data_IF_556030632340
#
_entry.id   IF_556030632340
#
_cell.length_a   1.000
_cell.length_b   1.000
_cell.length_c   1.000
_cell.angle_alpha   90.00
_cell.angle_beta   90.00
_cell.angle_gamma   90.00
#
_symmetry.space_group_name_H-M   'P 1'
#
loop_
_entity.id
_entity.type
_entity.pdbx_description
1 polymer ?
#
# COMPACT_ATOMS: atom_id res chain seq x y z
N UNK A 1 -12.76 -5.41 -9.60
CA UNK A 1 -13.35 -5.20 -8.21
C UNK A 1 -12.22 -4.41 -7.60
N UNK A 2 -12.87 -3.46 -7.22
CA UNK A 2 -12.44 -2.27 -6.70
C UNK A 2 -12.23 -2.15 -5.07
N UNK A 3 -11.47 -2.14 -4.02
CA UNK A 3 -11.46 -1.54 -2.66
C UNK A 3 -10.70 -0.12 -2.48
N UNK A 4 -11.44 0.62 -1.48
CA UNK A 4 -10.72 1.70 -1.06
C UNK A 4 -11.01 2.07 0.64
N UNK A 5 -9.75 2.77 1.33
CA UNK A 5 -10.17 3.16 2.22
C UNK A 5 -9.18 4.70 2.19
N UNK A 6 -9.91 5.16 2.85
CA UNK A 6 -9.02 6.39 3.55
C UNK A 6 -9.18 6.97 4.72
N UNK A 7 -8.36 7.73 5.38
CA UNK A 7 -7.74 8.39 6.56
C UNK A 7 -6.88 9.53 6.84
N UNK A 8 -7.67 10.42 7.65
CA UNK A 8 -6.94 11.55 7.75
C UNK A 8 -5.93 11.80 9.01
N UNK A 9 -4.90 12.43 8.47
CA UNK A 9 -3.40 12.04 9.40
C UNK A 9 -3.04 13.84 9.42
N UNK A 10 -2.97 13.75 11.02
CA UNK A 10 -2.37 15.17 11.69
C UNK A 10 -0.57 15.09 11.69
N UNK A 11 -0.29 15.17 10.18
CA UNK A 11 0.48 15.14 9.75
C UNK A 11 0.44 16.24 8.26
N UNK A 12 1.63 16.60 8.15
CA UNK A 12 1.90 17.10 6.51
C UNK A 12 1.76 16.32 5.67
N UNK A 13 2.05 16.97 4.50
CA UNK A 13 2.05 15.54 3.02
C UNK A 13 3.68 15.40 3.18
N UNK A 14 4.28 15.66 3.45
CA UNK A 14 5.81 15.22 2.77
C UNK A 14 6.21 14.48 4.10
N UNK A 15 5.92 14.71 5.33
CA UNK A 15 5.85 13.39 6.34
C UNK A 15 5.30 12.35 5.94
N UNK A 16 3.84 12.11 5.82
CA UNK A 16 3.20 10.91 5.49
C UNK A 16 3.54 10.27 4.08
N UNK A 17 4.45 11.21 3.00
CA UNK A 17 5.37 10.51 1.94
C UNK A 17 6.39 9.69 2.60
N UNK A 18 7.03 10.46 2.84
CA UNK A 18 8.19 9.42 3.79
C UNK A 18 8.00 8.38 4.89
N UNK A 19 7.43 7.96 5.40
CA UNK A 19 6.85 7.01 6.09
C UNK A 19 6.43 6.28 5.05
N UNK A 20 5.00 6.37 4.04
CA UNK A 20 4.93 5.65 2.98
C UNK A 20 5.85 5.21 2.58
N UNK A 21 6.30 5.94 2.20
CA UNK A 21 7.50 5.34 0.72
C UNK A 21 8.74 4.81 0.94
N UNK A 22 8.66 5.13 2.29
CA UNK A 22 9.72 3.59 3.04
C UNK A 22 9.34 2.34 3.23
N UNK A 23 9.12 1.62 2.20
CA UNK A 23 8.31 0.40 1.91
C UNK A 23 9.08 -0.71 2.81
N UNK A 24 10.54 -0.70 3.07
CA UNK A 24 11.53 -1.37 3.81
C UNK A 24 10.94 -1.60 5.43
N UNK A 25 10.55 -0.30 6.34
CA UNK A 25 10.18 -0.21 7.04
C UNK A 25 8.78 -0.70 7.68
N UNK A 26 8.13 -0.68 6.27
CA UNK A 26 6.44 -1.32 6.91
C UNK A 26 5.89 -2.07 7.88
N UNK A 27 6.83 -3.71 7.56
CA UNK A 27 6.57 -4.75 8.55
C UNK A 27 6.83 -4.09 10.20
N UNK A 28 7.41 -2.79 10.27
CA UNK A 28 7.58 -1.97 11.95
C UNK A 28 6.04 -1.39 12.16
N UNK A 29 6.18 -1.06 11.36
CA UNK A 29 4.71 -0.26 11.18
C UNK A 29 3.30 -0.28 10.60
N UNK A 30 3.07 -1.88 9.83
CA UNK A 30 2.06 -2.16 9.73
C UNK A 30 1.79 -3.66 10.08
N UNK A 31 1.05 -3.97 11.02
CA UNK A 31 0.59 -5.62 11.57
C UNK A 31 0.55 -6.35 10.73
N UNK A 32 0.10 -6.07 9.56
CA UNK A 32 -0.35 -7.32 8.78
C UNK A 32 0.65 -7.33 7.83
N UNK A 33 1.73 -6.63 7.73
CA UNK A 33 2.77 -6.90 7.08
C UNK A 33 4.40 -7.51 8.07
N UNK A 34 4.23 -8.75 7.28
CA UNK A 34 5.73 -9.73 7.69
C UNK A 34 7.52 -9.10 7.19
N UNK A 35 7.44 -9.14 5.98
CA UNK A 35 8.49 -8.62 5.25
C UNK A 35 8.04 -8.15 4.28
N UNK A 36 9.18 -7.14 3.99
CA UNK A 36 9.40 -6.57 2.61
C UNK A 36 10.59 -6.54 2.37
N UNK A 37 10.84 -6.56 0.74
CA UNK A 37 11.92 -6.88 0.59
C UNK A 37 12.64 -5.66 -0.72
N UNK A 38 13.34 -5.49 -0.72
CA UNK A 38 13.31 -4.03 -2.42
C UNK A 38 14.69 -5.33 -2.97
N UNK A 39 13.78 -5.96 -4.50
CA UNK A 39 14.70 -6.63 -5.01
C UNK A 39 15.69 -6.09 -6.19
N UNK A 40 15.19 -4.80 -6.25
CA UNK A 40 15.91 -3.96 -7.22
C UNK A 40 16.82 -2.76 -6.55
N UNK A 41 17.87 -2.09 -7.34
CA UNK A 41 18.46 -1.12 -6.02
C UNK A 41 17.72 -0.03 -6.10
N UNK A 42 18.37 0.51 -4.50
CA UNK A 42 17.70 1.78 -4.18
C UNK A 42 18.21 3.25 -5.20
N UNK A 43 17.85 4.48 -5.01
CA UNK A 43 16.49 4.38 -4.44
C UNK A 43 15.31 3.49 -5.04
N UNK A 44 14.03 3.70 -3.98
CA UNK A 44 12.62 3.13 -4.64
C UNK A 44 11.79 4.14 -5.61
N UNK A 45 11.73 4.03 -6.57
CA UNK A 45 10.56 4.62 -7.82
C UNK A 45 10.07 3.79 -8.97
N UNK A 46 9.89 4.28 -9.92
CA UNK A 46 9.01 3.26 -11.20
C UNK A 46 9.70 2.38 -11.19
N UNK A 47 9.67 1.23 -12.14
CA UNK A 47 10.37 0.14 -11.97
C UNK A 47 10.80 -0.94 -11.22
N UNK A 48 10.90 -0.10 -9.97
CA UNK A 48 11.54 -0.72 -8.45
C UNK A 48 10.58 -2.50 -8.39
N UNK A 49 11.15 -2.94 -7.74
CA UNK A 49 10.47 -4.73 -7.53
C UNK A 49 10.65 -5.01 -6.24
N UNK A 50 9.39 -5.43 -5.08
CA UNK A 50 9.70 -5.72 -4.04
C UNK A 50 9.06 -6.78 -3.88
N UNK A 51 9.28 -7.40 -2.74
CA UNK A 51 8.56 -8.93 -2.70
C UNK A 51 7.74 -8.44 -1.15
N UNK A 52 6.81 -8.87 -1.06
CA UNK A 52 5.99 -8.19 0.18
C UNK A 52 5.52 -9.84 0.25
N UNK A 53 5.25 -10.14 2.21
CA UNK A 53 4.72 -11.31 2.72
C UNK A 53 3.64 -10.72 3.36
N UNK A 54 1.99 -11.21 3.36
CA UNK A 54 1.30 -10.32 4.64
C UNK A 54 1.01 -12.25 4.94
N UNK A 55 0.59 -11.83 6.51
CA UNK A 55 -0.32 -13.20 6.98
C UNK A 55 -0.90 -13.97 5.81
N UNK A 56 -1.83 -15.15 6.09
CA UNK A 56 -2.62 -15.71 5.20
C UNK A 56 -2.71 -15.49 4.01
N UNK A 57 -1.74 -14.81 3.17
CA UNK A 57 -1.49 -14.72 1.85
C UNK A 57 -0.44 -15.38 1.44
N UNK A 58 -0.62 -15.48 -0.02
CA UNK A 58 1.24 -16.12 -0.43
C UNK A 58 1.77 -15.16 -0.66
N UNK A 59 2.93 -15.60 -0.64
CA UNK A 59 4.46 -14.00 -0.71
C UNK A 59 3.86 -13.53 -2.42
N UNK A 60 4.10 -12.37 -2.57
CA UNK A 60 4.41 -12.22 -3.94
C UNK A 60 5.16 -10.69 -4.19
N UNK A 61 5.67 -10.79 -5.60
CA UNK A 61 6.35 -9.60 -5.98
C UNK A 61 5.64 -8.41 -6.44
N UNK A 62 5.79 -7.82 -6.60
CA UNK A 62 4.92 -6.30 -6.62
C UNK A 62 6.35 -5.42 -7.56
N UNK A 63 5.59 -4.82 -8.58
CA UNK A 63 6.65 -3.75 -9.57
C UNK A 63 5.81 -2.20 -9.54
N UNK A 64 7.01 -1.25 -9.03
CA UNK A 64 6.02 -0.45 -9.06
C UNK A 64 6.34 0.65 -10.30
N UNK A 65 4.60 0.91 -10.49
CA UNK A 65 4.39 1.40 -11.78
C UNK A 65 4.18 2.83 -11.90
N UNK A 66 3.89 3.46 -10.96
CA UNK A 66 3.75 4.81 -10.71
C UNK A 66 4.68 5.29 -9.38
N UNK A 67 5.44 6.37 -9.76
CA UNK A 67 5.95 7.34 -8.52
C UNK A 67 5.97 8.74 -9.01
N UNK A 68 5.22 9.18 -8.62
CA UNK A 68 4.85 10.62 -8.28
C UNK A 68 4.79 11.34 -6.80
N UNK A 69 6.24 11.08 -6.41
CA UNK A 69 6.23 11.80 -4.96
C UNK A 69 5.82 13.53 -4.72
N UNK A 70 5.39 14.00 -4.02
CA UNK A 70 5.01 13.17 -2.67
C UNK A 70 3.36 12.84 -2.33
N UNK A 71 3.31 12.57 -3.50
CA UNK A 71 1.65 12.60 -4.11
C UNK A 71 0.61 11.31 -4.50
N UNK A 72 1.41 10.30 -4.96
CA UNK A 72 0.72 9.31 -5.25
C UNK A 72 2.18 7.95 -5.58
N UNK A 73 1.96 6.81 -5.36
CA UNK A 73 2.67 5.69 -6.14
C UNK A 73 1.92 4.73 -5.99
N UNK A 74 1.92 3.47 -7.10
CA UNK A 74 1.46 2.58 -7.11
C UNK A 74 1.98 1.48 -7.67
N UNK A 75 2.00 -0.01 -7.21
CA UNK A 75 2.55 -1.08 -7.42
C UNK A 75 1.19 -2.51 -8.13
N UNK A 76 2.40 -2.95 -9.06
CA UNK A 76 1.23 -4.22 -9.55
C UNK A 76 1.54 -5.81 -9.30
N UNK A 77 1.14 -6.35 -8.74
CA UNK A 77 1.15 -7.99 -8.72
C UNK A 77 0.04 -8.44 -9.74
N UNK A 78 0.81 -9.53 -9.99
CA UNK A 78 0.34 -10.97 -11.07
C UNK A 78 0.43 -12.45 -10.69
N UNK A 79 -0.66 -12.64 -10.31
CA UNK A 79 -0.75 -14.28 -10.05
C UNK A 79 -1.67 -14.56 -10.07
N UNK A 80 -1.12 -15.77 -11.72
CA UNK A 80 -2.25 -16.35 -11.78
C UNK A 80 -3.68 -16.52 -11.75
N UNK A 81 -4.15 -15.42 -12.73
CA UNK A 81 -5.60 -15.03 -13.60
C UNK A 81 -6.08 -13.74 -12.78
N UNK A 82 -5.42 -13.53 -11.60
CA UNK A 82 -5.38 -12.08 -10.88
C UNK A 82 -4.31 -11.27 -11.25
N UNK A 83 -4.89 -9.96 -11.45
CA UNK A 83 -3.83 -8.57 -11.22
C UNK A 83 -4.18 -7.57 -10.44
N UNK A 84 -3.10 -7.36 -9.08
CA UNK A 84 -3.78 -6.87 -8.20
C UNK A 84 -3.24 -5.38 -8.66
N UNK A 85 -3.85 -3.81 -8.48
CA UNK A 85 -3.04 -2.44 -8.79
C UNK A 85 -3.23 -1.94 -7.27
N UNK A 86 -2.68 -1.76 -6.87
CA UNK A 86 -2.31 -0.97 -5.27
C UNK A 86 -1.97 0.34 -5.11
N UNK A 87 -2.69 1.27 -5.00
CA UNK A 87 -2.65 2.67 -5.35
C UNK A 87 -2.42 3.42 -3.66
N UNK A 88 -1.43 4.28 -3.36
CA UNK A 88 -1.42 4.86 -2.22
C UNK A 88 -1.22 6.52 -2.72
N UNK A 89 -2.09 7.35 -2.55
CA UNK A 89 -2.44 8.69 -2.71
C UNK A 89 -2.46 9.59 -1.31
N UNK A 90 -1.31 10.38 -1.33
CA UNK A 90 -1.53 11.27 -0.08
C UNK A 90 -1.72 12.88 -0.48
N UNK A 91 -2.61 13.35 0.28
CA UNK A 91 -3.36 14.88 -0.28
C UNK A 91 -3.15 15.72 0.88
N UNK A 92 -2.85 16.54 0.32
CA UNK A 92 -2.48 17.94 1.53
C UNK A 92 -3.83 18.14 1.68
N UNK A 93 -3.83 18.64 3.23
CA UNK A 93 -5.13 19.40 3.62
C UNK A 93 -5.47 20.69 4.13
N UNK A 94 -5.89 21.38 4.53
CA UNK A 94 -6.07 22.69 5.25
C UNK A 94 -5.15 21.75 6.91
N UNK A 95 -4.35 23.31 7.27
CA UNK A 95 -3.65 23.19 9.20
C UNK A 95 -2.19 22.21 9.40
N UNK A 96 -2.11 21.72 8.34
CA UNK A 96 -0.67 21.08 8.10
C UNK A 96 -1.26 19.29 8.36
N UNK A 97 -2.73 18.97 8.14
CA UNK A 97 -3.13 17.84 7.76
C UNK A 97 -2.81 17.32 6.37
N UNK A 98 -2.89 15.97 6.51
CA UNK A 98 -3.51 15.21 5.09
C UNK A 98 -4.01 14.37 5.59
N UNK A 99 -4.72 13.46 4.22
CA UNK A 99 -5.21 12.28 4.12
C UNK A 99 -4.69 11.12 2.84
N UNK A 100 -4.67 9.85 3.59
CA UNK A 100 -4.22 9.12 2.68
C UNK A 100 -5.64 8.31 2.17
N UNK A 101 -5.18 7.90 0.90
CA UNK A 101 -6.20 7.08 0.27
C UNK A 101 -5.54 5.93 -0.63
N UNK A 102 -5.73 4.84 0.06
CA UNK A 102 -5.45 3.53 -0.52
C UNK A 102 -6.12 2.94 -1.57
N UNK A 103 -5.66 2.53 -2.58
CA UNK A 103 -6.87 1.43 -3.75
C UNK A 103 -5.98 0.39 -3.56
N UNK A 104 -7.01 -0.77 -3.99
CA UNK A 104 -6.47 -2.28 -4.45
C UNK A 104 -7.60 -2.21 -5.87
N UNK A 105 -7.17 -2.32 -7.59
CA UNK A 105 -8.19 -2.96 -7.85
C UNK A 105 -7.57 -4.40 -8.56
N UNK A 106 -8.50 -5.12 -8.07
CA UNK A 106 -8.41 -6.48 -8.58
C UNK A 106 -9.09 -6.75 -9.90
N UNK A 107 -8.19 -7.45 -10.92
CA UNK A 107 -8.72 -7.69 -12.90
C UNK A 107 -8.27 -9.21 -12.96
N UNK A 108 -9.06 -9.87 -13.52
CA UNK A 108 -8.57 -11.08 -14.27
C UNK A 108 -10.09 -12.15 -13.67
N UNK A 109 -10.09 -13.08 -14.44
CA UNK A 109 -10.75 -14.68 -14.43
C UNK A 109 -11.27 -14.68 -13.36
N UNK A 110 -10.58 -14.86 -12.22
CA UNK A 110 -10.37 -15.34 -11.37
C UNK A 110 -10.95 -14.53 -10.36
N UNK A 111 -10.86 -13.16 -10.29
CA UNK A 111 -11.25 -12.29 -9.40
C UNK A 111 -12.67 -12.74 -8.55
N UNK A 112 -13.81 -13.27 -9.19
CA UNK A 112 -15.12 -13.56 -8.29
C UNK A 112 -14.62 -14.83 -7.35
N UNK A 113 -13.65 -15.77 -7.95
CA UNK A 113 -13.28 -16.61 -7.16
C UNK A 113 -12.67 -15.80 -5.36
N UNK A 114 -11.39 -15.23 -6.23
CA UNK A 114 -10.56 -14.82 -4.79
C UNK A 114 -11.09 -13.94 -4.31
N UNK A 115 -12.13 -12.72 -4.88
CA UNK A 115 -13.24 -12.19 -4.11
C UNK A 115 -14.39 -12.96 -2.81
N UNK A 116 -14.75 -13.82 -3.39
CA UNK A 116 -15.37 -14.56 -2.58
C UNK A 116 -14.73 -15.15 -1.33
N UNK A 117 -13.21 -15.36 -0.95
CA UNK A 117 -12.49 -15.90 -0.08
C UNK A 117 -11.53 -15.15 0.65
N UNK A 118 -11.66 -13.61 -0.20
CA UNK A 118 -10.54 -12.72 0.28
C UNK A 118 -11.36 -11.56 0.50
N UNK A 119 -12.21 -10.87 0.10
CA UNK A 119 -12.89 -9.65 0.36
C UNK A 119 -12.85 -9.42 1.57
N UNK A 120 -13.42 -10.13 2.85
CA UNK A 120 -13.30 -9.63 4.20
C UNK A 120 -11.68 -9.70 4.91
N UNK A 121 -10.79 -10.48 4.14
CA UNK A 121 -9.37 -9.91 4.99
C UNK A 121 -8.49 -8.89 3.91
N UNK A 122 -9.16 -8.61 2.81
CA UNK A 122 -8.38 -7.18 1.88
C UNK A 122 -8.84 -5.88 2.38
N UNK A 123 -10.23 -5.83 2.64
CA UNK A 123 -10.36 -5.03 3.43
C UNK A 123 -9.97 -4.51 5.04
N UNK A 124 -9.63 -5.70 5.55
CA UNK A 124 -9.51 -5.54 7.09
C UNK A 124 -7.78 -4.92 7.21
N UNK A 125 -7.28 -5.58 5.85
CA UNK A 125 -5.72 -5.54 6.02
C UNK A 125 -5.62 -3.75 5.61
N UNK A 126 -6.43 -3.50 4.62
CA UNK A 126 -6.42 -2.08 4.03
C UNK A 126 -6.40 -1.01 5.25
N UNK A 127 -7.30 -1.79 6.17
CA UNK A 127 -7.38 -0.41 7.09
C UNK A 127 -6.76 -0.31 8.11
N UNK A 128 -6.18 -2.17 8.43
CA UNK A 128 -4.71 -1.59 9.20
C UNK A 128 -3.49 -0.78 9.35
N UNK A 129 -3.44 -1.12 7.65
CA UNK A 129 -2.17 -0.52 6.73
C UNK A 129 -2.42 1.06 7.21
N UNK A 130 -3.90 1.60 6.68
CA UNK A 130 -3.89 2.80 6.80
C UNK A 130 -3.53 3.32 8.15
N UNK A 131 -4.32 2.51 9.12
CA UNK A 131 -4.09 2.92 10.70
C UNK A 131 -2.51 2.88 11.32
N UNK A 132 -1.84 1.95 10.44
CA UNK A 132 -0.37 1.98 10.93
C UNK A 132 0.33 3.33 10.28
N UNK A 133 0.27 3.57 9.15
CA UNK A 133 0.70 4.61 8.04
C UNK A 133 0.21 5.75 9.03
N UNK A 134 -0.77 6.12 9.83
CA UNK A 134 -1.55 7.64 10.00
C UNK A 134 -0.57 7.58 11.30
N UNK A 135 -0.45 6.14 12.23
CA UNK A 135 0.49 6.12 13.47
C UNK A 135 1.83 6.67 13.69
N UNK A 136 2.22 6.13 12.56
CA UNK A 136 4.13 6.17 12.18
C UNK A 136 4.53 7.65 11.87
N UNK A 137 3.25 8.22 11.17
CA UNK A 137 3.72 9.42 10.52
C UNK A 137 2.80 10.60 11.99
N UNK A 138 2.18 10.46 12.44
CA UNK A 138 1.94 11.79 13.85
C UNK A 138 2.85 11.17 15.11
N UNK A 139 3.98 10.25 14.86
CA UNK A 139 4.96 10.00 15.60
C UNK A 139 5.67 10.62 15.98
N UNK A 140 6.45 11.47 16.71
CA UNK A 140 7.56 12.32 16.96
C UNK A 140 9.09 11.66 16.47
#
# INVERSE_FOLDING_TARGET
>A
MHFEQSIDIDARQQRVWEVLSDLEAWPQRIETVDVVELLTPAPVGEGSCVRLKQPKLPEGTWEVTVWDAPSYFEFRQKSGGVTNVAGHRVEALEEGRSRLTLTLDMRGLLVPVVALFYKGLTNRYMTVEAQGMKRAAESA
#
